data_IF_473491769427
#
_entry.id   IF_473491769427
#
_cell.length_a   1.000
_cell.length_b   1.000
_cell.length_c   1.000
_cell.angle_alpha   90.00
_cell.angle_beta   90.00
_cell.angle_gamma   90.00
#
_symmetry.space_group_name_H-M   'P 1'
#
loop_
_entity.id
_entity.type
_entity.pdbx_description
1 polymer ?
#
# COMPACT_ATOMS: atom_id res chain seq x y z
N UNK A 1 -8.78 8.94 9.30
CA UNK A 1 -7.27 9.07 9.44
C UNK A 1 -6.94 9.50 7.39
N UNK A 2 -6.16 10.22 7.58
CA UNK A 2 -6.04 10.71 5.88
C UNK A 2 -4.84 9.54 5.53
N UNK A 3 -5.30 9.18 4.29
CA UNK A 3 -4.33 8.20 3.87
C UNK A 3 -3.54 9.08 3.15
N UNK A 4 -2.05 8.54 2.40
CA UNK A 4 -0.91 9.51 2.17
C UNK A 4 -0.47 8.66 1.07
N UNK A 5 0.26 9.16 -0.04
CA UNK A 5 0.38 8.56 -1.53
C UNK A 5 2.54 8.33 -0.78
N UNK A 6 2.80 6.83 -1.28
CA UNK A 6 3.85 6.65 -0.70
C UNK A 6 4.49 6.91 -2.77
N UNK A 7 4.07 5.97 -3.47
CA UNK A 7 4.08 6.32 -4.81
C UNK A 7 3.50 5.64 -6.09
N UNK A 8 3.66 6.51 -7.36
CA UNK A 8 2.84 5.51 -8.31
C UNK A 8 3.67 4.96 -9.11
N UNK A 9 3.84 3.64 -9.77
CA UNK A 9 4.48 3.43 -10.64
C UNK A 9 3.75 1.99 -11.25
N UNK A 10 4.43 1.91 -12.74
CA UNK A 10 3.62 1.39 -13.60
C UNK A 10 2.32 1.12 -13.21
N UNK A 11 1.66 2.39 -13.38
CA UNK A 11 0.08 2.32 -13.38
C UNK A 11 -0.46 2.16 -11.25
N UNK A 12 0.04 1.72 -10.72
CA UNK A 12 -0.08 1.22 -9.45
C UNK A 12 0.14 2.46 -8.34
N UNK A 13 -1.30 3.32 -7.96
CA UNK A 13 -0.75 4.09 -7.10
C UNK A 13 -0.81 3.17 -5.86
N UNK A 14 0.38 3.99 -4.90
CA UNK A 14 0.53 2.92 -3.40
C UNK A 14 0.25 4.12 -2.35
N UNK A 15 -0.72 3.86 -1.61
CA UNK A 15 -0.87 5.02 -0.34
C UNK A 15 -1.04 4.10 1.06
N UNK A 16 -0.68 4.50 1.77
CA UNK A 16 -0.87 3.96 3.34
C UNK A 16 -1.54 4.84 4.10
N UNK A 17 -1.89 4.20 5.17
CA UNK A 17 -2.15 4.80 6.82
C UNK A 17 -1.05 3.94 8.00
N UNK A 18 -1.32 4.61 8.88
CA UNK A 18 -0.40 3.84 9.92
C UNK A 18 -0.92 2.48 9.84
N UNK A 19 -1.95 1.74 9.64
CA UNK A 19 -2.27 0.19 9.68
C UNK A 19 -1.99 -0.68 8.55
N UNK A 20 -1.80 0.15 7.65
CA UNK A 20 -2.43 -0.54 6.31
C UNK A 20 -1.81 -0.07 5.28
N UNK A 21 -1.73 -0.90 3.73
CA UNK A 21 -1.16 -0.61 2.31
C UNK A 21 -2.44 -0.60 1.55
N UNK A 22 -2.27 0.20 0.48
CA UNK A 22 -3.36 -0.23 -0.75
C UNK A 22 -2.62 0.11 -1.93
N UNK A 23 -2.80 -0.98 -3.03
CA UNK A 23 -1.82 -0.75 -4.28
C UNK A 23 -3.31 -0.62 -4.84
N UNK A 24 -3.78 -0.01 -5.37
CA UNK A 24 -4.51 0.41 -6.44
C UNK A 24 -4.19 0.63 -8.58
N UNK A 25 -5.05 -0.45 -9.03
CA UNK A 25 -4.48 -0.08 -10.93
C UNK A 25 -5.22 1.17 -10.89
N UNK A 26 -4.89 1.91 -11.65
CA UNK A 26 -5.22 3.20 -12.01
C UNK A 26 -5.98 3.47 -13.24
N UNK A 27 -6.16 1.89 -13.87
CA UNK A 27 -6.24 1.87 -15.30
C UNK A 27 -7.91 1.20 -15.02
N UNK A 28 -7.41 -0.18 -13.99
CA UNK A 28 -9.14 -0.90 -13.45
C UNK A 28 -9.47 -0.44 -12.42
N UNK A 29 -9.22 0.75 -12.41
CA UNK A 29 -10.13 0.74 -10.50
C UNK A 29 -9.97 -0.41 -9.48
N UNK A 30 -9.35 -1.45 -10.13
CA UNK A 30 -9.16 -2.63 -9.04
C UNK A 30 -7.68 -2.05 -7.72
N UNK A 31 -7.88 -2.79 -6.75
CA UNK A 31 -7.28 -2.68 -5.98
C UNK A 31 -7.42 -3.64 -4.45
N UNK A 32 -6.13 -3.53 -3.73
CA UNK A 32 -5.86 -4.19 -2.93
C UNK A 32 -5.79 -3.64 -1.57
N UNK A 33 -6.13 -3.89 -0.55
CA UNK A 33 -5.87 -3.73 0.86
C UNK A 33 -5.55 -4.29 1.54
N UNK A 34 -3.95 -4.05 2.27
CA UNK A 34 -3.43 -5.09 3.03
C UNK A 34 -3.22 -4.58 4.13
N UNK A 35 -3.14 -5.39 5.45
CA UNK A 35 -2.76 -4.98 7.07
C UNK A 35 -1.19 -4.75 6.49
N UNK A 36 -0.41 -3.93 7.56
CA UNK A 36 0.94 -4.35 7.75
C UNK A 36 1.89 -5.25 7.80
N UNK A 37 1.00 -6.71 7.80
CA UNK A 37 1.80 -7.89 7.86
C UNK A 37 1.68 -8.37 6.43
N UNK A 38 0.75 -8.04 5.76
CA UNK A 38 0.54 -8.24 4.18
C UNK A 38 -0.46 -9.33 3.88
N UNK A 39 -1.70 -8.89 5.65
CA UNK A 39 -2.97 -10.00 5.20
C UNK A 39 -4.21 -8.99 4.57
N UNK A 40 -4.89 -9.68 3.88
CA UNK A 40 -6.07 -9.13 2.59
C UNK A 40 -6.68 -8.75 3.42
N UNK A 41 -7.28 -7.59 3.85
CA UNK A 41 -8.90 -6.60 4.50
C UNK A 41 -9.76 -6.71 3.09
N UNK A 42 -9.21 -6.11 1.68
CA UNK A 42 -10.21 -6.46 1.08
C UNK A 42 -8.86 -6.42 -0.37
N UNK A 43 -9.95 -7.08 -1.61
CA UNK A 43 -9.33 -7.01 -2.82
C UNK A 43 -10.37 -7.00 -3.30
N UNK A 44 -10.51 -6.78 -4.79
CA UNK A 44 -11.40 -7.16 -6.30
C UNK A 44 -10.37 -7.78 -7.25
N UNK A 45 -8.92 -7.79 -6.90
CA UNK A 45 -7.86 -8.42 -7.55
C UNK A 45 -8.13 -10.57 -7.83
N UNK A 46 -7.88 -10.62 -8.65
CA UNK A 46 -7.43 -12.25 -8.99
C UNK A 46 -6.53 -12.72 -8.00
N UNK A 47 -6.11 -14.35 -7.18
CA UNK A 47 -5.35 -14.72 -6.96
C UNK A 47 -3.63 -14.44 -6.88
N UNK A 48 -3.54 -14.45 -8.35
CA UNK A 48 -1.79 -14.14 -8.45
C UNK A 48 -1.80 -12.67 -8.25
N UNK A 49 -3.03 -11.76 -8.35
CA UNK A 49 -2.45 -10.38 -8.39
C UNK A 49 -2.38 -10.05 -6.62
N UNK A 50 -3.19 -10.71 -6.24
CA UNK A 50 -3.20 -10.80 -4.44
C UNK A 50 -1.61 -11.40 -3.80
N UNK A 51 -1.43 -12.68 -4.47
CA UNK A 51 0.15 -13.23 -4.21
C UNK A 51 1.40 -11.76 -4.49
N UNK A 52 1.46 -11.40 -5.77
CA UNK A 52 2.15 -10.33 -5.98
C UNK A 52 1.87 -9.40 -5.50
N UNK A 53 0.98 -8.48 -5.05
CA UNK A 53 1.27 -7.16 -4.06
C UNK A 53 1.66 -7.46 -2.52
N UNK A 54 1.04 -8.54 -2.11
CA UNK A 54 1.94 -9.51 -0.54
C UNK A 54 3.31 -9.86 -0.86
N UNK A 55 3.81 -10.04 -2.22
CA UNK A 55 5.26 -9.87 -2.15
C UNK A 55 6.12 -8.48 -2.19
N UNK A 56 5.29 -7.94 -3.40
CA UNK A 56 5.60 -6.34 -3.51
C UNK A 56 5.38 -5.39 -1.73
N UNK A 57 4.54 -5.78 -1.47
CA UNK A 57 4.57 -5.30 0.30
C UNK A 57 6.27 -5.46 1.17
N UNK A 58 6.03 -6.77 0.91
CA UNK A 58 7.43 -7.38 1.63
C UNK A 58 8.33 -6.23 1.21
N UNK A 59 8.63 -6.19 -0.12
CA UNK A 59 10.02 -5.65 -0.70
C UNK A 59 9.80 -3.92 -0.26
N UNK A 60 8.94 -3.42 -0.27
CA UNK A 60 8.68 -1.73 0.21
C UNK A 60 8.42 -1.44 1.48
N UNK A 61 8.05 -2.35 2.61
CA UNK A 61 7.72 -2.23 4.15
C UNK A 61 8.41 -1.18 5.00
N UNK A 62 9.79 -1.42 4.30
CA UNK A 62 10.73 -0.61 5.09
C UNK A 62 10.59 0.99 4.68
N UNK A 63 10.28 1.22 3.46
CA UNK A 63 10.18 2.25 2.78
C UNK A 63 9.22 3.49 3.23
N UNK A 64 7.57 2.25 3.26
CA UNK A 64 6.83 2.93 3.71
C UNK A 64 6.85 3.34 5.21
N UNK A 65 7.47 2.78 5.87
CA UNK A 65 7.88 2.94 7.38
C UNK A 65 8.76 4.20 7.94
N UNK A 66 9.81 4.41 6.86
CA UNK A 66 10.33 5.70 7.27
C UNK A 66 9.31 6.93 6.57
N UNK A 67 8.96 6.62 5.66
CA UNK A 67 7.78 8.03 5.22
C UNK A 67 6.47 8.17 5.94
N UNK A 68 6.12 6.97 6.64
CA UNK A 68 5.63 7.41 8.31
C UNK A 68 6.00 8.10 9.26
N UNK A 69 7.82 7.91 9.47
CA UNK A 69 7.97 8.68 10.46
C UNK A 69 8.45 9.73 10.44
N UNK A 70 8.70 10.39 8.92
CA UNK A 70 8.94 11.76 8.36
C UNK A 70 7.50 12.36 8.35
N UNK A 71 6.38 11.76 8.24
CA UNK A 71 5.28 12.49 7.94
C UNK A 71 4.56 12.64 9.94
N UNK A 72 4.97 11.69 10.65
CA UNK A 72 5.00 12.10 12.11
C UNK A 72 5.47 12.86 12.61
N UNK A 73 6.98 13.37 12.01
CA UNK A 73 7.61 14.59 12.44
C UNK A 73 6.99 15.80 11.74
N UNK A 74 6.59 15.80 10.64
CA UNK A 74 5.98 16.90 10.16
C UNK A 74 4.94 17.70 10.73
N UNK A 75 4.14 16.56 11.49
CA UNK A 75 2.98 16.98 12.12
C UNK A 75 2.84 17.00 13.53
N UNK A 76 3.92 16.90 13.99
CA UNK A 76 4.47 17.44 15.57
C UNK A 76 5.15 19.07 15.95
#
# INVERSE_FOLDING_TARGET
>A
MSRKVFCEKDGILITYTDNDVCFEDSQTAEAILLTNKGEVIHSNFNVEKNEYFKNYLKQIYQAITAFRNLDALESA
#
